data_IF_585827280033
#
_entry.id   IF_585827280033
#
_cell.length_a   1.000
_cell.length_b   1.000
_cell.length_c   1.000
_cell.angle_alpha   90.00
_cell.angle_beta   90.00
_cell.angle_gamma   90.00
#
_symmetry.space_group_name_H-M   'P 1'
#
loop_
_entity.id
_entity.type
_entity.pdbx_description
1 polymer ?
#
# COMPACT_ATOMS: atom_id res chain seq x y z
N UNK A 1 -23.21 -9.17 -7.31
CA UNK A 1 -23.57 -9.69 -5.83
C UNK A 1 -22.77 -10.36 -5.07
N UNK A 2 -21.06 -10.90 -5.58
CA UNK A 2 -19.91 -11.26 -5.69
C UNK A 2 -18.66 -10.59 -4.97
N UNK A 3 -18.97 -9.44 -5.49
CA UNK A 3 -17.57 -8.54 -5.41
C UNK A 3 -17.29 -7.73 -3.95
N UNK A 4 -17.67 -7.79 -2.88
CA UNK A 4 -17.92 -7.26 -1.63
C UNK A 4 -16.91 -7.95 -0.36
N UNK A 5 -17.17 -9.61 -0.90
CA UNK A 5 -16.08 -10.43 0.22
C UNK A 5 -14.46 -10.53 -0.35
N UNK A 6 -14.17 -9.72 -1.39
CA UNK A 6 -12.89 -10.05 -1.63
C UNK A 6 -12.14 -8.69 -1.70
N UNK A 7 -12.73 -7.97 -0.74
CA UNK A 7 -11.79 -6.85 -0.37
C UNK A 7 -11.89 -6.25 1.17
N UNK A 8 -11.96 -7.15 1.73
CA UNK A 8 -11.37 -6.86 2.97
C UNK A 8 -9.95 -7.39 3.00
N UNK A 9 -9.34 -6.40 3.98
CA UNK A 9 -8.30 -6.72 3.93
C UNK A 9 -7.54 -7.96 4.37
N UNK A 10 -6.71 -8.79 3.63
CA UNK A 10 -6.07 -10.10 4.32
C UNK A 10 -5.40 -10.08 5.83
N UNK A 11 -5.10 -8.84 6.33
CA UNK A 11 -4.69 -8.53 7.50
C UNK A 11 -5.88 -8.39 8.51
N UNK A 12 -6.26 -9.68 9.39
CA UNK A 12 -7.50 -9.95 10.70
C UNK A 12 -6.68 -8.10 11.55
N UNK A 13 -7.43 -7.91 12.23
CA UNK A 13 -6.92 -7.61 13.62
C UNK A 13 -6.62 -8.60 14.17
N UNK A 14 -5.36 -7.78 15.31
CA UNK A 14 -5.35 -8.64 16.02
C UNK A 14 -6.43 -7.99 17.43
N UNK A 15 -6.83 -9.24 17.68
CA UNK A 15 -8.47 -9.27 18.41
C UNK A 15 -7.71 -8.61 20.00
N UNK A 16 -7.89 -7.15 20.25
CA UNK A 16 -7.53 -7.24 21.92
C UNK A 16 -8.09 -8.39 22.98
N UNK A 17 -7.27 -9.05 23.38
CA UNK A 17 -7.72 -9.74 24.58
C UNK A 17 -7.96 -8.81 25.71
N UNK A 18 -9.39 -8.58 26.01
CA UNK A 18 -9.68 -7.77 27.60
C UNK A 18 -8.70 -8.58 28.50
N UNK A 19 -7.80 -7.96 29.38
CA UNK A 19 -7.19 -8.41 30.60
C UNK A 19 -7.93 -7.56 31.59
N UNK A 20 -8.73 -8.13 32.66
CA UNK A 20 -9.38 -7.39 33.93
C UNK A 20 -8.37 -7.22 34.64
N UNK A 21 -8.06 -6.00 35.35
CA UNK A 21 -7.44 -6.06 36.16
C UNK A 21 -7.47 -7.20 37.68
N UNK A 22 -6.79 -7.57 38.33
CA UNK A 22 -6.59 -7.08 39.81
C UNK A 22 -5.84 -6.83 40.49
N UNK A 23 -5.87 -5.84 41.49
CA UNK A 23 -4.83 -4.83 42.25
C UNK A 23 -4.14 -6.26 43.19
N UNK A 24 -2.55 -6.47 43.47
CA UNK A 24 -2.10 -6.08 44.45
C UNK A 24 -0.45 -6.27 44.93
N UNK A 25 0.17 -5.79 45.66
CA UNK A 25 1.48 -5.13 45.37
C UNK A 25 2.06 -7.01 46.11
N UNK A 26 3.36 -7.39 45.63
CA UNK A 26 4.54 -7.51 46.68
C UNK A 26 5.53 -7.77 45.96
N UNK A 27 6.89 -7.76 45.85
CA UNK A 27 8.42 -8.16 46.04
C UNK A 27 8.67 -9.27 45.21
N UNK A 28 9.67 -9.22 44.72
CA UNK A 28 10.89 -9.74 43.91
C UNK A 28 11.23 -11.22 43.41
N UNK A 29 11.47 -11.69 42.59
CA UNK A 29 12.65 -12.44 41.92
C UNK A 29 12.90 -12.54 40.75
N UNK A 30 14.39 -12.50 39.78
CA UNK A 30 15.00 -13.17 39.11
C UNK A 30 14.63 -14.27 38.60
N UNK A 31 13.84 -14.67 37.07
CA UNK A 31 14.34 -15.90 36.59
C UNK A 31 14.69 -15.89 35.16
N UNK A 32 15.44 -15.61 34.53
CA UNK A 32 14.96 -15.89 33.15
C UNK A 32 14.73 -17.16 32.14
N UNK A 33 13.76 -17.02 31.30
CA UNK A 33 13.00 -18.12 30.52
C UNK A 33 13.06 -17.57 29.20
N UNK A 34 14.05 -17.90 28.71
CA UNK A 34 13.78 -17.83 26.99
C UNK A 34 12.56 -18.52 26.64
N UNK A 35 11.92 -17.53 26.15
CA UNK A 35 10.41 -18.07 25.57
C UNK A 35 10.51 -17.90 24.19
N UNK A 36 10.94 -18.43 23.09
CA UNK A 36 10.96 -18.07 21.42
C UNK A 36 9.78 -18.09 21.42
N UNK A 37 8.99 -16.79 20.98
CA UNK A 37 7.41 -16.58 20.71
C UNK A 37 7.67 -17.18 19.73
N UNK A 38 6.75 -17.93 19.25
CA UNK A 38 6.45 -18.48 17.23
C UNK A 38 6.30 -17.37 16.72
N UNK A 39 6.73 -16.56 15.75
CA UNK A 39 6.14 -15.95 15.16
C UNK A 39 5.26 -16.91 13.70
N UNK A 40 3.99 -16.20 13.61
CA UNK A 40 3.26 -16.38 12.44
C UNK A 40 2.40 -17.94 12.22
N UNK A 41 1.18 -17.68 12.37
CA UNK A 41 0.24 -18.83 11.62
C UNK A 41 0.88 -18.92 10.35
N UNK A 42 0.93 -20.34 10.21
CA UNK A 42 1.45 -20.86 8.81
C UNK A 42 0.36 -20.94 7.63
N UNK A 43 0.37 -19.22 6.81
CA UNK A 43 -0.25 -19.09 5.81
C UNK A 43 -0.17 -19.95 4.97
N UNK A 44 -0.78 -20.70 4.50
CA UNK A 44 -0.81 -22.23 3.46
C UNK A 44 -0.53 -21.35 2.37
N UNK A 45 0.07 -22.30 1.10
CA UNK A 45 0.59 -22.41 -0.45
C UNK A 45 -0.31 -21.63 -0.99
N UNK A 46 -1.54 -21.84 -1.06
CA UNK A 46 -2.96 -21.53 -1.40
C UNK A 46 -3.24 -20.03 -1.14
N UNK A 47 -2.68 -19.03 -0.20
CA UNK A 47 -2.91 -18.07 0.13
C UNK A 47 -1.72 -16.98 -0.56
N UNK A 48 -0.31 -17.69 -0.74
CA UNK A 48 0.05 -16.45 -1.16
C UNK A 48 0.20 -16.59 -2.74
N UNK A 49 -0.35 -17.56 -3.47
CA UNK A 49 -0.72 -17.82 -4.97
C UNK A 49 -1.53 -16.86 -5.26
N UNK A 50 -2.77 -17.07 -4.22
CA UNK A 50 -3.99 -16.05 -4.34
C UNK A 50 -3.60 -14.05 -4.15
N UNK A 51 -2.89 -13.99 -3.70
CA UNK A 51 -2.54 -12.88 -3.97
C UNK A 51 -1.40 -12.35 -4.75
N UNK A 52 -0.83 -13.44 -5.14
CA UNK A 52 -0.21 -13.06 -6.50
C UNK A 52 -0.50 -13.30 -7.77
N UNK A 53 -1.64 -13.80 -7.79
CA UNK A 53 -2.56 -14.05 -8.84
C UNK A 53 -3.15 -12.87 -9.07
N UNK A 54 -3.81 -12.15 -7.90
CA UNK A 54 -4.51 -10.20 -7.43
C UNK A 54 -3.42 -9.48 -8.04
N UNK A 55 -2.14 -9.39 -7.37
CA UNK A 55 -1.29 -8.46 -7.82
C UNK A 55 -0.92 -8.02 -9.36
N UNK A 56 -0.70 -9.73 -10.01
CA UNK A 56 -0.40 -9.53 -11.75
C UNK A 56 -1.63 -9.39 -12.30
N UNK A 57 -2.51 -9.88 -12.02
CA UNK A 57 -4.18 -9.43 -12.76
C UNK A 57 -3.71 -10.81 -13.31
N UNK A 58 -3.50 -12.00 -12.86
CA UNK A 58 -3.01 -13.15 -14.13
C UNK A 58 -4.74 -13.34 -14.56
N UNK A 59 -5.59 -13.45 -13.87
CA UNK A 59 -7.22 -13.39 -14.85
C UNK A 59 -7.28 -12.74 -16.18
N UNK A 60 -6.31 -11.05 -16.57
CA UNK A 60 -6.47 -11.24 -17.31
C UNK A 60 -5.71 -11.63 -18.37
N UNK A 61 -5.84 -11.90 -19.77
CA UNK A 61 -5.93 -11.94 -20.62
C UNK A 61 -4.89 -10.86 -21.41
N UNK A 62 -3.17 -10.96 -21.38
CA UNK A 62 -2.43 -9.96 -21.74
C UNK A 62 -2.09 -10.35 -23.45
N UNK A 63 -2.37 -11.70 -23.81
CA UNK A 63 -2.54 -12.03 -25.16
C UNK A 63 -3.61 -11.53 -26.04
N UNK A 64 -4.73 -11.32 -25.98
CA UNK A 64 -5.64 -10.80 -26.32
C UNK A 64 -5.52 -9.42 -26.37
N UNK A 65 -5.32 -8.13 -25.12
CA UNK A 65 -5.13 -7.33 -25.73
C UNK A 65 -4.03 -6.26 -26.45
N UNK A 66 -2.89 -7.48 -26.59
CA UNK A 66 -1.43 -7.18 -26.84
C UNK A 66 -2.33 -7.14 -28.47
N UNK A 67 -3.07 -7.86 -29.05
CA UNK A 67 -3.55 -8.34 -30.37
C UNK A 67 -4.57 -7.50 -30.66
N UNK A 68 -4.98 -7.32 -30.13
CA UNK A 68 -6.41 -5.95 -30.05
C UNK A 68 -5.65 -4.49 -30.00
N UNK A 69 -4.91 -4.40 -29.62
CA UNK A 69 -3.89 -3.03 -29.20
C UNK A 69 -3.29 -3.06 -30.76
N UNK A 70 -2.40 -4.02 -31.44
CA UNK A 70 -1.71 -4.11 -32.48
C UNK A 70 -2.58 -3.83 -33.54
N UNK A 71 -3.78 -4.88 -33.69
CA UNK A 71 -5.24 -4.17 -34.75
C UNK A 71 -5.32 -2.78 -34.78
N UNK A 72 -5.69 -1.69 -33.65
CA UNK A 72 -6.14 -0.38 -34.38
C UNK A 72 -4.80 0.56 -34.12
N UNK A 73 -3.55 0.15 -33.75
CA UNK A 73 -2.61 0.81 -34.09
C UNK A 73 -1.59 0.04 -34.05
N UNK A 74 -0.56 0.92 -35.59
CA UNK A 74 0.80 0.27 -36.28
C UNK A 74 1.71 0.53 -35.29
N UNK A 75 2.36 1.43 -34.51
CA UNK A 75 2.91 2.22 -33.95
C UNK A 75 3.11 0.86 -32.02
N UNK A 76 1.68 1.05 -31.54
CA UNK A 76 1.94 -0.27 -31.07
C UNK A 76 2.39 -1.73 -31.46
N UNK A 77 2.09 -1.99 -32.54
CA UNK A 77 2.36 -3.71 -32.80
C UNK A 77 3.79 -3.44 -33.06
N UNK A 78 4.73 -2.74 -33.45
CA UNK A 78 5.77 -2.85 -33.83
C UNK A 78 6.78 -2.92 -32.41
N UNK A 79 6.51 -2.08 -31.57
CA UNK A 79 7.03 -1.82 -29.96
C UNK A 79 6.65 -2.90 -29.43
N UNK A 80 5.58 -3.66 -29.38
CA UNK A 80 5.05 -4.54 -28.54
C UNK A 80 5.50 -5.77 -28.62
N UNK A 81 6.42 -6.45 -29.68
CA UNK A 81 7.28 -7.15 -30.05
C UNK A 81 8.24 -7.41 -29.04
N UNK A 82 8.72 -6.05 -28.33
CA UNK A 82 10.33 -5.66 -28.15
C UNK A 82 9.98 -5.74 -26.64
N UNK A 83 8.89 -5.44 -26.20
CA UNK A 83 8.62 -5.64 -24.58
C UNK A 83 7.22 -6.13 -24.20
N UNK A 84 7.25 -7.93 -23.96
CA UNK A 84 6.45 -8.73 -24.44
C UNK A 84 6.14 -8.33 -22.34
N UNK A 85 4.73 -9.16 -22.07
CA UNK A 85 4.40 -9.35 -20.73
C UNK A 85 4.04 -8.11 -19.76
N UNK A 86 4.32 -7.29 -20.26
CA UNK A 86 3.95 -5.90 -20.02
C UNK A 86 2.33 -5.73 -18.92
N UNK A 87 2.49 -5.98 -17.70
CA UNK A 87 1.47 -5.72 -17.02
C UNK A 87 1.20 -4.64 -16.30
N UNK A 88 0.10 -4.18 -15.78
CA UNK A 88 -0.52 -3.30 -14.69
C UNK A 88 -0.40 -3.98 -13.78
N UNK A 89 0.06 -3.51 -12.02
CA UNK A 89 -0.14 -4.42 -11.14
C UNK A 89 -1.46 -3.65 -10.16
N UNK A 90 -1.79 -4.82 -9.68
CA UNK A 90 -2.82 -4.07 -8.41
C UNK A 90 -2.55 -4.15 -7.33
N UNK A 91 -2.05 -2.81 -6.98
CA UNK A 91 -1.08 -2.43 -5.82
C UNK A 91 -1.80 -2.27 -4.39
N UNK A 92 -1.58 -2.02 -3.71
CA UNK A 92 -2.39 -1.73 -2.18
C UNK A 92 -2.86 -0.32 -2.33
N UNK A 93 -4.06 0.16 -1.88
CA UNK A 93 -4.48 1.31 -2.24
C UNK A 93 -3.50 2.42 -1.40
N UNK A 94 -2.74 2.26 0.24
CA UNK A 94 -2.22 3.02 0.90
C UNK A 94 -1.18 2.98 -0.07
N UNK A 95 -0.24 2.39 0.67
CA UNK A 95 1.23 2.42 -0.66
C UNK A 95 1.28 3.48 -1.89
N UNK A 96 0.28 2.70 -2.69
CA UNK A 96 0.10 3.25 -3.94
C UNK A 96 -0.35 4.92 -3.25
N UNK A 97 -1.34 4.97 -2.81
CA UNK A 97 -1.23 6.72 -2.77
C UNK A 97 0.25 7.29 -2.02
N UNK A 98 0.44 6.93 -1.21
CA UNK A 98 1.53 7.68 -0.93
C UNK A 98 3.04 7.79 -1.78
N UNK A 99 3.19 6.39 -2.05
CA UNK A 99 4.65 6.23 -3.27
C UNK A 99 4.28 7.24 -4.41
N UNK A 100 2.48 7.68 -4.98
CA UNK A 100 2.36 8.24 -5.44
C UNK A 100 2.55 9.70 -5.28
N UNK A 101 2.32 10.24 -4.10
CA UNK A 101 2.63 11.81 -3.79
C UNK A 101 3.80 12.02 -3.97
N UNK A 102 5.29 11.34 -3.39
CA UNK A 102 6.08 11.13 -3.57
C UNK A 102 6.45 11.38 -4.82
N UNK A 103 6.10 10.65 -6.09
CA UNK A 103 6.46 11.00 -7.44
C UNK A 103 5.99 12.50 -8.41
N UNK A 104 5.67 13.28 -7.05
CA UNK A 104 4.95 14.55 -8.03
C UNK A 104 6.68 14.93 -8.46
N UNK A 105 6.87 15.52 -9.65
CA UNK A 105 7.85 16.64 -9.94
C UNK A 105 8.85 15.84 -9.27
N UNK A 106 9.56 14.82 -9.36
CA UNK A 106 10.67 13.61 -9.28
C UNK A 106 10.92 12.45 -10.36
N UNK A 107 12.29 11.80 -10.04
CA UNK A 107 12.74 10.77 -10.91
C UNK A 107 12.72 9.27 -10.17
N UNK A 108 12.62 8.44 -10.88
CA UNK A 108 11.98 7.14 -10.04
C UNK A 108 13.38 6.68 -9.40
N UNK A 109 14.76 7.05 -9.04
CA UNK A 109 15.28 6.63 -8.32
C UNK A 109 15.35 7.61 -7.27
N UNK A 110 15.23 8.55 -7.35
CA UNK A 110 14.70 9.15 -5.87
C UNK A 110 13.28 8.96 -4.69
N UNK A 111 12.55 8.62 -5.99
CA UNK A 111 11.27 8.37 -5.41
C UNK A 111 11.54 6.94 -5.04
N UNK A 112 11.89 5.75 -5.19
CA UNK A 112 12.14 4.59 -4.65
C UNK A 112 12.68 5.14 -3.19
N UNK A 113 13.85 5.28 -3.31
CA UNK A 113 14.43 5.84 -1.85
C UNK A 113 13.64 6.29 -1.47
N UNK A 114 12.99 7.41 -1.27
CA UNK A 114 12.38 7.97 -0.60
C UNK A 114 11.19 6.91 0.23
N UNK A 115 10.51 6.15 -0.74
CA UNK A 115 9.51 5.28 0.13
C UNK A 115 10.47 4.17 0.84
N UNK A 116 11.38 4.03 0.36
CA UNK A 116 12.44 2.95 1.67
C UNK A 116 12.45 3.85 2.46
N UNK A 117 12.73 4.66 2.82
CA UNK A 117 13.40 5.41 4.04
C UNK A 117 12.50 5.54 4.68
N UNK A 118 10.96 5.49 4.02
CA UNK A 118 9.47 6.42 5.24
C UNK A 118 9.25 4.63 5.64
N UNK A 119 9.34 3.74 4.54
CA UNK A 119 9.11 2.52 5.32
C UNK A 119 10.34 1.88 6.41
N UNK A 120 11.14 2.01 6.15
CA UNK A 120 12.27 1.78 6.96
C UNK A 120 12.49 2.85 8.40
N UNK A 121 11.51 3.81 8.49
CA UNK A 121 10.96 5.01 9.58
C UNK A 121 10.06 4.90 10.53
N UNK A 122 8.89 4.04 9.65
CA UNK A 122 7.77 4.04 10.08
C UNK A 122 6.67 3.09 9.63
N UNK A 123 7.50 1.92 9.45
CA UNK A 123 7.08 0.69 8.46
C UNK A 123 7.34 -0.35 10.01
N UNK A 124 6.67 -1.33 9.81
CA UNK A 124 6.71 -2.28 10.76
C UNK A 124 8.26 -3.36 10.12
N UNK A 125 8.84 -3.87 10.70
CA UNK A 125 10.66 -4.94 10.56
C UNK A 125 9.36 -6.14 10.16
N UNK A 126 9.80 -6.71 8.70
CA UNK A 126 9.50 -7.81 8.68
C UNK A 126 10.30 -9.03 8.46
N UNK A 127 12.02 -8.73 8.18
CA UNK A 127 12.39 -9.17 8.38
C UNK A 127 13.88 -8.88 8.22
N UNK A 128 15.15 -9.73 7.61
CA UNK A 128 16.41 -9.32 7.51
C UNK A 128 16.77 -10.69 6.40
N UNK A 129 17.28 -10.30 5.51
CA UNK A 129 17.90 -11.20 4.43
C UNK A 129 19.00 -10.85 3.65
N UNK A 130 19.78 -11.71 3.41
CA UNK A 130 21.30 -11.35 2.49
C UNK A 130 21.69 -10.00 2.98
N UNK A 131 21.78 -9.44 4.37
CA UNK A 131 21.91 -8.46 5.16
C UNK A 131 21.17 -6.46 4.59
N UNK A 132 20.27 -7.30 4.17
CA UNK A 132 19.14 -5.94 3.61
C UNK A 132 17.92 -6.04 4.79
N UNK A 133 17.35 -5.48 5.79
CA UNK A 133 16.27 -5.21 6.22
C UNK A 133 15.39 -4.80 5.23
N UNK A 134 13.90 -5.51 5.63
CA UNK A 134 12.75 -5.25 4.99
C UNK A 134 11.45 -4.85 6.04
N UNK A 135 11.26 -3.55 5.83
CA UNK A 135 10.32 -3.11 6.78
C UNK A 135 8.61 -3.18 5.79
N UNK A 136 7.79 -3.42 6.13
CA UNK A 136 6.04 -3.15 5.97
C UNK A 136 5.71 -1.76 5.32
N UNK A 137 4.77 -1.61 4.67
CA UNK A 137 4.18 -0.12 3.96
C UNK A 137 3.41 0.22 5.99
N UNK A 138 3.88 1.61 6.40
CA UNK A 138 3.45 1.96 7.15
C UNK A 138 1.88 1.99 6.78
N UNK A 139 1.53 1.80 8.68
CA UNK A 139 -0.30 2.04 8.57
C UNK A 139 -0.63 3.78 8.36
N UNK A 140 -1.93 4.01 8.21
CA UNK A 140 -2.13 5.18 7.89
C UNK A 140 -2.29 5.75 9.16
N UNK A 141 -2.51 5.43 10.30
CA UNK A 141 -2.81 5.76 11.74
C UNK A 141 -1.17 6.64 11.93
N UNK A 142 -0.26 5.42 11.64
CA UNK A 142 1.26 5.86 12.14
C UNK A 142 1.75 7.66 11.64
N UNK A 143 1.16 7.62 10.31
CA UNK A 143 1.31 8.88 9.34
C UNK A 143 0.81 9.98 9.95
N UNK A 144 0.01 10.03 11.03
CA UNK A 144 -0.98 11.13 11.41
C UNK A 144 -0.22 11.64 12.91
N UNK A 145 0.87 11.24 13.01
CA UNK A 145 1.33 11.88 14.67
C UNK A 145 1.74 13.30 14.38
N UNK A 146 2.57 14.14 15.20
CA UNK A 146 2.71 15.39 14.79
C UNK A 146 3.66 15.64 14.58
N UNK A 147 4.29 14.86 15.02
CA UNK A 147 6.25 14.66 14.52
C UNK A 147 6.54 14.31 13.08
N UNK A 148 5.58 13.10 12.13
CA UNK A 148 6.28 12.44 10.97
C UNK A 148 6.02 13.52 9.96
N UNK A 149 5.73 15.20 9.82
CA UNK A 149 5.73 15.88 8.96
C UNK A 149 7.25 16.61 9.30
N UNK A 150 7.93 17.30 10.01
CA UNK A 150 8.76 17.27 10.32
C UNK A 150 9.78 16.38 10.14
N UNK A 151 9.92 15.09 10.88
CA UNK A 151 10.93 13.88 10.31
C UNK A 151 10.94 13.27 8.91
N UNK A 152 9.52 13.64 7.92
CA UNK A 152 9.57 13.18 6.65
C UNK A 152 10.33 14.42 5.76
N UNK A 153 10.43 15.58 6.22
CA UNK A 153 11.57 16.96 5.97
C UNK A 153 13.00 16.70 6.39
N UNK A 154 13.20 15.88 7.40
CA UNK A 154 14.41 15.79 7.63
C UNK A 154 15.15 14.65 6.93
N UNK A 155 14.33 13.55 6.48
CA UNK A 155 14.48 12.59 5.71
C UNK A 155 14.59 13.08 4.11
N UNK A 156 14.27 14.03 3.66
CA UNK A 156 14.53 14.72 2.36
C UNK A 156 12.56 14.97 1.56
N UNK A 157 11.88 14.47 2.12
CA UNK A 157 10.47 14.84 1.34
C UNK A 157 10.46 16.25 0.57
N UNK A 158 10.93 17.30 1.69
CA UNK A 158 10.72 18.32 0.68
C UNK A 158 9.11 18.88 1.24
N UNK A 159 8.41 19.46 0.07
CA UNK A 159 7.15 19.82 0.58
C UNK A 159 5.99 18.52 0.71
N UNK A 160 6.49 17.61 0.29
CA UNK A 160 5.49 16.37 -0.07
C UNK A 160 5.34 15.64 1.35
N UNK A 161 6.50 16.43 2.26
CA UNK A 161 5.75 15.73 3.70
C UNK A 161 4.55 16.20 4.19
N UNK A 162 4.72 17.57 4.15
CA UNK A 162 3.10 18.26 4.25
C UNK A 162 1.80 17.59 3.53
N UNK A 163 2.02 16.85 2.22
CA UNK A 163 0.58 16.35 1.48
C UNK A 163 0.52 14.39 2.21
N UNK A 164 1.73 13.85 2.82
CA UNK A 164 1.67 12.84 3.04
C UNK A 164 1.13 13.03 4.77
N UNK A 165 1.45 13.91 5.41
CA UNK A 165 0.79 14.03 7.17
C UNK A 165 -1.24 14.47 6.82
N UNK A 166 -0.71 15.57 6.24
CA UNK A 166 -2.63 15.86 5.97
C UNK A 166 -3.23 14.75 5.22
N UNK A 167 -2.83 14.19 3.73
CA UNK A 167 -3.85 12.42 3.36
C UNK A 167 -3.96 11.72 4.47
N UNK A 168 -2.98 11.69 5.40
CA UNK A 168 -3.00 10.34 6.24
C UNK A 168 -4.00 11.03 7.18
N UNK A 169 -4.26 11.93 7.83
CA UNK A 169 -5.22 12.73 8.50
C UNK A 169 -6.52 12.87 7.93
N UNK A 170 -6.43 13.16 6.68
CA UNK A 170 -7.77 12.85 5.89
C UNK A 170 -8.59 11.52 5.64
N UNK A 171 -7.31 10.44 5.52
CA UNK A 171 -7.94 8.66 5.58
C UNK A 171 -8.47 9.07 7.00
N UNK A 172 -8.13 9.17 7.73
CA UNK A 172 -8.20 8.77 8.76
C UNK A 172 -9.79 9.47 9.61
N UNK A 173 -9.97 10.54 8.94
CA UNK A 173 -11.58 11.57 8.93
C UNK A 173 -12.44 10.53 8.42
N UNK A 174 -11.83 9.26 7.19
CA UNK A 174 -12.87 8.93 6.30
C UNK A 174 -13.06 7.59 6.84
N UNK A 175 -12.65 6.99 7.62
CA UNK A 175 -12.47 5.89 8.08
C UNK A 175 -11.33 4.81 7.91
N UNK A 176 -9.84 5.82 7.77
CA UNK A 176 -8.72 5.39 7.27
C UNK A 176 -8.45 4.47 6.21
N UNK A 177 -8.05 3.41 5.39
CA UNK A 177 -7.66 2.73 4.90
C UNK A 177 -8.50 2.07 4.34
N UNK A 178 -9.73 2.48 5.20
CA UNK A 178 -11.12 0.98 4.28
C UNK A 178 -11.74 1.98 3.24
N UNK A 179 -12.09 3.91 3.33
CA UNK A 179 -11.75 4.23 2.16
C UNK A 179 -11.75 4.10 0.76
N UNK A 180 -10.18 3.97 1.12
CA UNK A 180 -9.61 3.59 -0.16
C UNK A 180 -9.77 2.38 -0.96
N UNK A 181 -10.19 1.15 -0.17
CA UNK A 181 -10.85 0.16 -0.57
C UNK A 181 -11.82 0.27 -1.25
N UNK A 182 -13.15 0.67 -0.41
CA UNK A 182 -14.54 1.29 -1.11
C UNK A 182 -14.66 1.69 -2.40
N UNK A 183 -13.19 2.65 -2.53
CA UNK A 183 -13.12 3.37 -3.96
C UNK A 183 -13.02 2.69 -5.13
N UNK A 184 -12.66 1.17 -4.72
CA UNK A 184 -12.27 0.28 -5.95
C UNK A 184 -13.68 -0.06 -6.58
N UNK A 185 -14.97 -0.02 -5.75
CA UNK A 185 -15.87 -0.57 -6.14
C UNK A 185 -17.01 0.92 -6.93
N UNK A 186 -16.78 1.98 -6.91
CA UNK A 186 -17.00 3.68 -7.38
C UNK A 186 -16.84 3.55 -8.78
N UNK A 187 -17.58 4.08 -9.59
CA UNK A 187 -17.23 4.90 -10.62
C UNK A 187 -16.18 5.53 -11.05
N UNK A 188 -15.44 5.41 -11.96
CA UNK A 188 -13.54 5.66 -12.48
C UNK A 188 -13.85 7.12 -12.25
N UNK A 189 -14.95 7.73 -12.85
CA UNK A 189 -14.97 9.21 -12.47
C UNK A 189 -15.18 10.13 -10.95
N UNK A 190 -16.29 9.33 -10.01
CA UNK A 190 -16.20 9.42 -9.10
C UNK A 190 -15.13 9.32 -7.94
N UNK A 191 -14.62 8.06 -8.34
CA UNK A 191 -13.22 8.03 -7.35
C UNK A 191 -12.47 8.78 -7.69
N UNK A 192 -12.28 9.45 -8.84
CA UNK A 192 -11.12 10.09 -9.35
C UNK A 192 -11.38 11.77 -8.50
N UNK A 193 -12.87 12.08 -8.85
CA UNK A 193 -13.08 13.27 -7.76
C UNK A 193 -12.77 12.83 -6.26
N UNK A 194 -13.42 12.30 -6.01
CA UNK A 194 -12.84 12.18 -4.22
C UNK A 194 -11.40 11.76 -3.86
N UNK A 195 -10.68 11.00 -4.99
CA UNK A 195 -9.57 11.21 -5.07
C UNK A 195 -8.63 12.63 -4.63
N UNK A 196 -9.11 13.33 -5.69
CA UNK A 196 -8.34 14.87 -5.72
C UNK A 196 -8.72 15.70 -4.72
N UNK A 197 -9.63 15.20 -3.91
CA UNK A 197 -10.05 15.98 -2.33
C UNK A 197 -8.79 15.78 -1.58
N UNK A 198 -7.68 14.98 -1.93
CA UNK A 198 -6.41 14.93 -0.86
C UNK A 198 -5.41 15.85 -1.30
N UNK A 199 -4.63 16.13 -0.22
CA UNK A 199 -3.61 17.18 -0.37
C UNK A 199 -2.24 16.74 -0.85
N UNK A 200 -2.47 17.43 -2.12
CA UNK A 200 -0.96 17.04 -3.15
C UNK A 200 -1.86 15.89 -4.06
N UNK A 201 -2.82 15.64 -4.42
CA UNK A 201 -3.51 14.68 -5.05
C UNK A 201 -3.42 15.72 -6.45
N UNK A 202 -3.07 16.16 -7.31
CA UNK A 202 -3.50 16.39 -8.55
C UNK A 202 -4.13 15.58 -9.74
N UNK A 203 -4.69 16.04 -10.23
CA UNK A 203 -5.32 14.91 -11.90
C UNK A 203 -4.29 13.73 -12.29
N UNK A 204 -2.85 14.54 -12.27
CA UNK A 204 -1.79 13.14 -12.67
C UNK A 204 -1.82 11.83 -11.52
N UNK A 205 -1.48 12.38 -10.31
CA UNK A 205 -1.29 11.33 -9.25
C UNK A 205 -2.61 10.90 -9.03
N UNK A 206 -3.99 11.24 -9.11
CA UNK A 206 -5.19 10.37 -9.55
C UNK A 206 -5.16 9.52 -10.35
N UNK A 207 -4.71 10.22 -11.87
CA UNK A 207 -5.04 9.05 -12.52
C UNK A 207 -4.05 7.73 -12.78
N UNK A 208 -3.30 7.82 -12.06
CA UNK A 208 -1.91 7.09 -12.17
C UNK A 208 -2.23 6.10 -10.82
N UNK A 209 -2.55 6.61 -9.87
CA UNK A 209 -2.91 5.61 -8.63
C UNK A 209 -4.58 4.93 -8.92
N UNK A 210 -5.44 6.10 -9.51
CA UNK A 210 -6.63 5.06 -9.48
C UNK A 210 -6.84 3.72 -10.74
N UNK A 211 -5.92 3.55 -11.74
CA UNK A 211 -5.61 2.77 -12.58
C UNK A 211 -4.57 1.47 -12.13
N UNK A 212 -3.81 1.66 -10.86
CA UNK A 212 -3.53 0.96 -9.96
C UNK A 212 -4.06 0.29 -9.05
N UNK A 213 -4.89 0.51 -8.29
CA UNK A 213 -5.71 -0.56 -7.52
C UNK A 213 -7.48 -0.34 -7.56
N UNK A 214 -7.58 0.30 -8.75
CA UNK A 214 -9.13 0.24 -9.01
C UNK A 214 -9.11 -1.10 -10.36
N UNK A 215 -9.47 -2.02 -10.07
CA UNK A 215 -10.18 -2.86 -11.39
C UNK A 215 -10.80 -2.40 -11.89
N UNK A 216 -10.18 -1.60 -13.44
CA UNK A 216 -11.31 -0.71 -14.26
C UNK A 216 -11.95 -2.01 -14.82
N UNK A 217 -13.00 -2.58 -14.51
CA UNK A 217 -14.05 -3.44 -15.47
C UNK A 217 -14.18 -2.18 -16.13
#
# INVERSE_FOLDING_TARGET
>A
VHTLDRYKPIVKPVEEENKETPSNEDSAERKQTQGERSLGAKKDQNYFEQILWDYFQLDVNLHDLYDHWSEVDPNFRTKAQQFPGVRILRQEPVENLFSFICSSNNNISRISLMVEKMCEKFGEFIAKEDGLSYYGFPMVEVLVANSVQETLRNLGFGYRAKYISESARFLTKQHGAEWLYNLRSVPYEEAKCELMKLCGVGAKVCMCGLKLFISLN
#
